data_IF_889281792386
#
_entry.id   IF_889281792386
#
_cell.length_a   1.000
_cell.length_b   1.000
_cell.length_c   1.000
_cell.angle_alpha   90.00
_cell.angle_beta   90.00
_cell.angle_gamma   90.00
#
_symmetry.space_group_name_H-M   'P 1'
#
loop_
_entity.id
_entity.type
_entity.pdbx_description
1 polymer ?
#
# COMPACT_ATOMS: atom_id res chain seq x y z
N UNK A 1 -13.29 1.01 3.10
CA UNK A 1 -12.72 0.22 2.91
C UNK A 1 -11.22 -0.04 2.84
N UNK A 2 -11.15 0.72 2.28
CA UNK A 2 -9.71 0.83 1.55
C UNK A 2 -8.42 1.45 2.83
N UNK A 3 -9.14 2.23 3.78
CA UNK A 3 -8.56 2.56 4.82
C UNK A 3 -8.18 1.51 5.70
N UNK A 4 -9.06 0.64 5.76
CA UNK A 4 -9.02 -0.34 6.59
C UNK A 4 -7.95 -1.41 6.15
N UNK A 5 -8.39 -1.73 4.91
CA UNK A 5 -7.76 -2.92 4.33
C UNK A 5 -6.44 -2.61 3.81
N UNK A 6 -6.06 -1.72 2.94
CA UNK A 6 -4.41 -0.87 2.75
C UNK A 6 -3.86 -0.17 3.75
N UNK A 7 -4.61 0.67 4.53
CA UNK A 7 -3.78 1.37 5.58
C UNK A 7 -3.08 0.60 6.54
N UNK A 8 -4.20 0.17 7.55
CA UNK A 8 -4.37 -0.53 8.97
C UNK A 8 -3.82 -1.91 8.69
N UNK A 9 -4.29 -2.72 7.93
CA UNK A 9 -3.99 -4.19 8.37
C UNK A 9 -2.45 -4.29 7.57
N UNK A 10 -2.53 -3.61 6.42
CA UNK A 10 -0.90 -3.56 5.51
C UNK A 10 0.28 -3.20 6.74
N UNK A 11 0.36 -1.52 7.12
CA UNK A 11 1.32 -1.44 8.09
C UNK A 11 1.31 -1.45 9.71
N UNK A 12 0.00 -2.50 9.62
CA UNK A 12 -0.02 -2.38 11.37
C UNK A 12 0.15 -3.90 12.05
N UNK A 13 -0.50 -4.23 11.22
CA UNK A 13 -0.78 -5.61 11.96
C UNK A 13 0.49 -7.03 11.45
N UNK A 14 1.20 -6.53 10.44
CA UNK A 14 2.54 -7.31 10.09
C UNK A 14 1.97 -8.51 9.93
N UNK A 15 0.56 -8.55 9.31
CA UNK A 15 -0.29 -9.32 8.86
C UNK A 15 0.74 -10.19 7.48
N UNK A 16 0.77 -11.24 7.70
CA UNK A 16 1.36 -12.59 6.36
C UNK A 16 0.87 -12.06 5.39
N UNK A 17 1.30 -12.89 4.56
CA UNK A 17 1.09 -12.67 2.59
C UNK A 17 -0.48 -13.57 2.10
N UNK A 18 -0.33 -14.63 3.25
CA UNK A 18 -1.21 -15.49 3.32
C UNK A 18 -2.49 -15.07 4.06
N UNK A 19 -2.66 -14.34 5.58
CA UNK A 19 -3.44 -13.86 5.69
C UNK A 19 -3.93 -12.68 5.32
N UNK A 20 -3.55 -12.23 4.86
CA UNK A 20 -4.68 -11.04 3.59
C UNK A 20 -5.00 -11.13 2.38
N UNK A 21 -4.66 -12.51 1.78
CA UNK A 21 -4.98 -12.84 0.95
C UNK A 21 -6.55 -13.97 1.59
N UNK A 22 -6.17 -14.57 2.74
CA UNK A 22 -7.79 -14.66 3.50
C UNK A 22 -8.65 -13.89 3.44
N UNK A 23 -8.25 -12.57 4.31
CA UNK A 23 -9.25 -11.01 4.11
C UNK A 23 -9.68 -10.69 2.89
N UNK A 24 -8.97 -10.61 1.70
CA UNK A 24 -9.39 -9.91 0.74
C UNK A 24 -10.35 -11.03 -0.15
N UNK A 25 -10.22 -12.05 0.42
CA UNK A 25 -11.50 -13.87 0.06
C UNK A 25 -13.00 -13.06 0.69
N UNK A 26 -12.38 -13.09 1.91
CA UNK A 26 -13.90 -12.66 3.04
C UNK A 26 -14.20 -11.07 2.57
N UNK A 27 -13.64 -10.31 2.80
CA UNK A 27 -14.35 -8.96 2.18
C UNK A 27 -15.28 -9.26 0.78
N UNK A 28 -14.73 -10.09 0.14
CA UNK A 28 -15.30 -9.91 -1.61
C UNK A 28 -16.93 -10.98 -1.42
N UNK A 29 -16.87 -12.18 -0.66
CA UNK A 29 -17.64 -12.99 -0.25
C UNK A 29 -18.65 -11.76 0.60
N UNK A 30 -18.31 -11.34 1.20
CA UNK A 30 -18.81 -10.02 2.14
C UNK A 30 -20.03 -9.33 1.43
N UNK A 31 -19.40 -8.33 0.48
CA UNK A 31 -19.73 -7.60 -0.53
C UNK A 31 -20.78 -8.34 -1.54
N UNK A 32 -20.24 -9.51 -1.81
CA UNK A 32 -21.44 -10.26 -2.53
C UNK A 32 -22.48 -10.81 -2.23
N UNK A 33 -22.37 -11.11 -1.01
CA UNK A 33 -23.35 -11.58 -0.07
C UNK A 33 -24.82 -10.59 0.67
N UNK A 34 -24.08 -9.68 1.05
CA UNK A 34 -24.61 -8.28 0.79
C UNK A 34 -25.86 -7.61 -0.41
N UNK A 35 -25.48 -7.87 -1.45
CA UNK A 35 -26.17 -7.44 -2.53
C UNK A 35 -27.13 -8.79 -2.39
N UNK A 36 -27.13 -10.17 -2.57
CA UNK A 36 -27.77 -11.12 -2.41
C UNK A 36 -28.84 -11.12 -1.89
N UNK A 37 -28.89 -10.52 -0.30
CA UNK A 37 -29.61 -9.86 0.55
C UNK A 37 -30.32 -8.52 -0.06
N UNK A 38 -29.93 -7.75 -0.70
CA UNK A 38 -30.43 -6.57 -0.53
C UNK A 38 -30.27 -5.59 0.07
N UNK A 39 -28.92 -5.79 0.62
CA UNK A 39 -28.38 -4.54 1.58
C UNK A 39 -27.68 -3.67 1.17
N UNK A 40 -27.10 -3.82 -0.42
CA UNK A 40 -26.50 -3.25 -1.24
C UNK A 40 -26.89 -3.21 -2.43
N UNK A 41 -27.36 -2.02 -3.07
CA UNK A 41 -28.33 -1.62 -4.91
C UNK A 41 -27.43 -2.14 -5.57
N UNK A 42 -27.66 -2.34 -6.89
CA UNK A 42 -26.71 -2.90 -8.01
C UNK A 42 -26.11 -2.14 -8.41
N UNK A 43 -26.26 -0.72 -8.59
CA UNK A 43 -25.16 0.37 -8.55
C UNK A 43 -24.31 0.65 -7.87
N UNK A 44 -24.26 0.30 -5.96
CA UNK A 44 -23.15 0.27 -5.56
C UNK A 44 -22.48 -0.72 -5.00
N UNK A 45 -23.15 -2.11 -5.42
CA UNK A 45 -22.97 -3.72 -5.75
C UNK A 45 -21.58 -3.89 -6.77
N UNK A 46 -21.79 -3.01 -7.73
CA UNK A 46 -20.53 -2.72 -9.19
C UNK A 46 -19.29 -2.32 -8.99
N UNK A 47 -19.84 -1.30 -8.13
CA UNK A 47 -18.49 -0.16 -7.98
C UNK A 47 -17.70 -1.06 -6.60
N UNK A 48 -18.17 -1.68 -5.44
CA UNK A 48 -17.61 -2.02 -4.29
C UNK A 48 -17.04 -3.45 -4.86
N UNK A 49 -17.65 -4.22 -5.56
CA UNK A 49 -17.60 -5.17 -6.34
C UNK A 49 -15.86 -5.27 -6.69
N UNK A 50 -15.66 -4.29 -7.91
CA UNK A 50 -14.29 -3.97 -8.33
C UNK A 50 -13.16 -3.38 -7.77
N UNK A 51 -13.94 -2.30 -6.76
CA UNK A 51 -13.23 -1.86 -5.87
C UNK A 51 -12.35 -2.99 -4.84
N UNK A 52 -13.19 -3.80 -4.10
CA UNK A 52 -12.83 -5.26 -3.58
C UNK A 52 -12.06 -6.46 -4.33
N UNK A 53 -12.48 -6.43 -5.35
CA UNK A 53 -11.20 -7.13 -6.75
C UNK A 53 -9.91 -6.58 -6.83
N UNK A 54 -9.62 -5.82 -6.80
CA UNK A 54 -8.82 -4.52 -6.84
C UNK A 54 -7.86 -4.89 -5.66
N UNK A 55 -8.49 -4.67 -4.32
CA UNK A 55 -8.04 -4.64 -3.33
C UNK A 55 -7.55 -6.02 -2.88
N UNK A 56 -8.03 -6.87 -3.04
CA UNK A 56 -7.71 -8.48 -3.42
C UNK A 56 -6.48 -8.84 -3.62
N UNK A 57 -6.59 -8.66 -4.73
CA UNK A 57 -5.22 -8.48 -5.77
C UNK A 57 -4.36 -7.28 -4.94
N UNK A 58 -4.07 -6.45 -4.61
CA UNK A 58 -3.23 -5.48 -4.29
C UNK A 58 -2.37 -6.14 -2.79
N UNK A 59 -3.47 -6.48 -1.75
CA UNK A 59 -2.75 -6.74 -0.39
C UNK A 59 -1.95 -7.41 -0.12
N UNK A 60 -2.10 -9.01 -0.90
CA UNK A 60 -0.63 -9.42 -0.74
C UNK A 60 0.75 -9.32 -1.09
N UNK A 61 0.52 -8.33 -2.72
CA UNK A 61 1.93 -7.30 -3.31
C UNK A 61 2.36 -6.34 -2.50
N UNK A 62 1.17 -5.89 -1.77
CA UNK A 62 1.73 -4.21 -0.67
C UNK A 62 2.24 -4.73 0.53
N UNK A 63 2.28 -5.65 0.95
CA UNK A 63 2.81 -6.87 2.44
C UNK A 63 4.46 -7.04 1.66
N UNK A 64 4.55 -7.77 0.40
CA UNK A 64 5.40 -8.31 0.15
C UNK A 64 6.15 -6.96 -0.31
N UNK A 65 6.10 -5.89 -0.69
CA UNK A 65 7.03 -4.88 -1.10
C UNK A 65 7.26 -3.83 0.01
N UNK A 66 6.26 -4.17 0.99
CA UNK A 66 6.78 -3.55 2.36
C UNK A 66 7.98 -4.20 3.23
N UNK A 67 8.08 -5.58 3.33
CA UNK A 67 8.99 -6.09 3.22
C UNK A 67 10.11 -6.03 2.66
N UNK A 68 9.97 -6.14 1.52
CA UNK A 68 11.50 -5.99 0.82
C UNK A 68 12.15 -4.57 0.75
N UNK A 69 10.82 -3.57 0.84
CA UNK A 69 11.87 -2.01 1.60
C UNK A 69 12.12 -1.81 2.83
N UNK A 70 11.83 -2.59 3.44
CA UNK A 70 12.25 -2.86 4.64
C UNK A 70 14.11 -3.33 4.95
N UNK A 71 13.91 -4.20 4.75
CA UNK A 71 14.82 -4.91 3.38
C UNK A 71 15.87 -4.10 3.43
N UNK A 72 15.67 -3.53 2.33
CA UNK A 72 16.48 -2.71 0.97
C UNK A 72 17.15 -1.12 2.38
N UNK A 73 16.29 -0.85 3.34
CA UNK A 73 16.46 0.36 3.96
C UNK A 73 17.31 -0.31 5.31
N UNK A 74 17.32 -1.56 5.53
CA UNK A 74 18.44 -2.12 6.33
C UNK A 74 19.78 -1.97 6.31
N UNK A 75 20.26 -2.72 5.06
CA UNK A 75 21.21 -2.33 4.14
C UNK A 75 21.43 -1.55 3.66
N UNK A 76 20.90 -0.24 3.78
CA UNK A 76 21.12 1.33 2.88
C UNK A 76 22.57 1.63 3.73
N UNK A 77 23.04 1.89 3.25
CA UNK A 77 24.13 2.96 4.44
C UNK A 77 23.92 3.65 5.25
N UNK A 78 23.83 3.90 6.01
CA UNK A 78 23.56 5.30 7.38
C UNK A 78 24.29 6.42 6.44
N UNK A 79 24.10 7.32 6.16
CA UNK A 79 24.04 8.70 5.63
C UNK A 79 24.59 9.89 6.88
N UNK A 80 25.06 10.75 6.59
CA UNK A 80 24.95 11.93 7.64
C UNK A 80 23.64 12.71 6.96
N UNK A 81 22.58 12.57 7.36
CA UNK A 81 21.66 13.24 6.84
C UNK A 81 21.07 14.96 7.43
N UNK A 82 20.63 16.35 6.59
CA UNK A 82 20.63 17.22 7.24
C UNK A 82 19.13 17.15 7.77
N UNK A 83 17.99 16.42 7.45
CA UNK A 83 16.95 16.26 7.90
C UNK A 83 16.29 14.75 7.34
N UNK A 84 15.73 14.45 8.56
CA UNK A 84 15.10 13.15 8.48
C UNK A 84 13.82 12.82 8.60
N UNK A 85 13.01 12.25 7.72
CA UNK A 85 11.28 12.23 7.54
C UNK A 85 11.19 10.91 8.18
N UNK A 86 10.45 10.29 8.64
CA UNK A 86 9.94 9.39 9.24
C UNK A 86 8.51 9.30 9.53
N UNK A 87 7.69 8.85 8.18
CA UNK A 87 6.54 8.74 7.99
C UNK A 87 5.54 8.13 6.98
N UNK A 88 4.55 7.91 6.89
CA UNK A 88 3.39 7.14 5.61
C UNK A 88 3.66 8.52 4.49
N UNK A 89 4.10 7.48 3.42
CA UNK A 89 3.78 8.67 2.04
C UNK A 89 3.21 7.35 1.36
N UNK A 90 2.53 8.35 0.30
CA UNK A 90 1.73 8.07 -0.93
C UNK A 90 2.94 7.87 -1.95
N UNK A 91 2.76 7.05 -2.54
CA UNK A 91 3.69 7.21 -4.32
C UNK A 91 2.98 7.79 -5.03
N UNK A 92 3.05 8.93 -5.42
CA UNK A 92 3.09 9.90 -6.26
C UNK A 92 3.18 9.16 -8.08
N UNK A 93 4.61 9.07 -8.15
CA UNK A 93 5.45 8.38 -9.18
C UNK A 93 6.29 7.88 -9.04
N UNK A 94 6.37 7.09 -10.14
CA UNK A 94 7.37 5.94 -10.53
C UNK A 94 8.30 5.77 -11.29
N UNK A 95 9.73 5.38 -11.71
CA UNK A 95 10.40 5.64 -12.75
C UNK A 95 11.52 3.97 -11.97
N UNK A 96 12.06 3.52 -12.91
CA UNK A 96 12.82 2.13 -12.77
C UNK A 96 14.02 2.93 -11.27
N UNK A 97 13.85 2.11 -10.27
CA UNK A 97 14.75 2.40 -9.45
C UNK A 97 14.63 3.40 -8.84
N UNK A 98 13.66 4.26 -8.65
CA UNK A 98 13.17 5.63 -8.21
C UNK A 98 11.78 5.83 -8.22
N UNK A 99 10.79 6.62 -6.82
CA UNK A 99 9.98 6.86 -6.70
C UNK A 99 9.08 8.08 -5.95
N UNK A 100 8.85 8.78 -6.01
CA UNK A 100 8.49 10.03 -5.69
C UNK A 100 7.14 9.84 -4.52
N UNK A 101 7.42 10.27 -3.56
CA UNK A 101 6.60 10.38 -2.51
C UNK A 101 6.26 11.86 -1.54
N UNK A 102 4.50 11.54 -1.45
CA UNK A 102 4.04 12.73 -0.26
C UNK A 102 3.93 12.16 0.35
N UNK A 103 4.29 13.32 1.34
CA UNK A 103 3.58 12.87 2.53
C UNK A 103 2.13 13.34 3.43
N UNK A 104 1.61 11.75 4.07
CA UNK A 104 0.39 11.89 4.62
C UNK A 104 0.46 12.72 5.47
N UNK A 105 1.30 12.94 6.10
CA UNK A 105 1.09 13.66 8.21
C UNK A 105 1.58 14.90 7.79
N UNK A 106 2.30 15.05 6.91
CA UNK A 106 3.09 16.80 6.26
C UNK A 106 2.08 17.18 5.71
N UNK A 107 2.10 18.94 4.81
CA UNK A 107 1.94 19.67 4.01
C UNK A 107 1.45 18.94 2.75
N UNK A 108 1.94 17.70 2.72
CA UNK A 108 1.27 16.82 1.11
C UNK A 108 2.60 17.94 0.15
N UNK A 109 3.60 17.56 0.58
CA UNK A 109 5.24 17.87 -0.16
C UNK A 109 5.70 16.69 -0.80
N UNK A 110 5.64 16.65 -2.02
CA UNK A 110 6.60 15.91 -3.07
C UNK A 110 7.79 15.83 -3.09
N UNK A 111 8.26 14.80 -2.01
CA UNK A 111 9.42 14.14 -1.63
C UNK A 111 10.21 13.30 -2.60
N UNK A 112 11.42 13.57 -3.36
CA UNK A 112 12.12 12.35 -4.30
C UNK A 112 13.12 12.64 -4.94
N UNK A 113 14.15 12.22 -5.72
CA UNK A 113 13.37 10.89 -5.55
C UNK A 113 13.88 9.68 -4.88
N UNK A 114 13.21 8.95 -4.15
CA UNK A 114 13.98 8.22 -3.20
C UNK A 114 14.13 6.84 -3.73
N UNK A 115 15.60 6.52 -3.98
CA UNK A 115 16.54 5.85 -4.17
C UNK A 115 15.89 4.30 -4.02
N UNK A 116 15.65 3.41 -4.71
CA UNK A 116 15.34 1.45 -4.42
C UNK A 116 15.70 0.87 -5.53
N UNK A 117 16.01 -0.12 -5.00
CA UNK A 117 15.78 -0.89 -6.32
C UNK A 117 15.02 -1.30 -8.01
N UNK A 118 15.23 -1.25 -8.76
CA UNK A 118 14.44 -1.72 -10.25
C UNK A 118 12.87 -2.65 -9.27
N UNK A 119 13.81 -4.05 -9.11
CA UNK A 119 12.93 -4.88 -8.64
C UNK A 119 11.48 -4.72 -7.51
N UNK A 120 12.05 -3.52 -6.92
CA UNK A 120 11.04 -2.75 -5.66
C UNK A 120 10.61 -2.18 -6.63
N UNK A 121 10.88 -1.03 -7.37
CA UNK A 121 10.05 0.06 -8.15
C UNK A 121 9.22 -0.22 -8.92
N UNK A 122 9.20 -1.92 -9.68
CA UNK A 122 8.42 -2.46 -10.80
C UNK A 122 7.05 -3.20 -9.79
N UNK A 123 7.34 -3.34 -8.77
CA UNK A 123 5.99 -4.07 -7.82
C UNK A 123 5.24 -3.11 -7.70
N UNK A 124 5.51 -2.08 -7.28
CA UNK A 124 5.27 -0.51 -6.66
C UNK A 124 4.24 0.00 -7.39
N UNK A 125 2.85 0.49 -7.06
CA UNK A 125 1.91 1.60 -8.19
C UNK A 125 1.67 2.81 -7.42
N UNK A 126 0.94 3.84 -8.14
CA UNK A 126 1.09 4.99 -7.56
C UNK A 126 -0.10 4.90 -7.14
N UNK A 127 -0.22 5.86 -5.56
CA UNK A 127 -1.88 5.57 -5.03
C UNK A 127 -1.80 4.55 -3.56
N UNK A 128 -0.41 3.87 -3.66
CA UNK A 128 -0.26 2.81 -2.44
C UNK A 128 0.47 3.98 -1.55
N UNK A 129 0.12 3.41 -0.29
CA UNK A 129 1.07 3.76 1.01
C UNK A 129 1.74 2.99 1.44
N UNK A 130 3.37 3.85 1.31
CA UNK A 130 4.39 2.53 2.21
C UNK A 130 4.88 3.86 3.77
N UNK A 131 5.44 2.97 4.27
CA UNK A 131 6.31 3.26 5.66
C UNK A 131 7.37 3.57 5.55
N UNK A 132 8.20 4.47 5.50
CA UNK A 132 9.56 4.88 5.12
C UNK A 132 10.28 5.46 5.79
N UNK A 133 11.55 5.38 6.46
CA UNK A 133 12.35 6.49 6.83
C UNK A 133 13.58 7.05 5.81
N UNK A 134 12.93 8.11 5.41
CA UNK A 134 14.01 9.05 4.67
C UNK A 134 14.81 10.14 5.22
N UNK A 135 16.34 9.72 4.31
CA UNK A 135 17.42 10.87 4.90
C UNK A 135 18.08 11.39 3.74
#
# INVERSE_FOLDING_TARGET
>A
MESFLGLFMVLRVEASKNFLAIVGRVMHKLVKWLHEKGYLADGDYKIMDRRVKELKADLPLAVEVNGLMSEYAAKSPHGKYTEELKSRFTIKKIEPGKLWLEDLMGPGKLTGPALVSEGISSMCKTGWTVVLWIG
#
